data_IF_932491631311
#
_entry.id   IF_932491631311
#
_cell.length_a   1.000
_cell.length_b   1.000
_cell.length_c   1.000
_cell.angle_alpha   90.00
_cell.angle_beta   90.00
_cell.angle_gamma   90.00
#
_symmetry.space_group_name_H-M   'P 1'
#
loop_
_entity.id
_entity.type
_entity.pdbx_description
1 polymer ?
#
# COMPACT_ATOMS: atom_id res chain seq x y z
N UNK A 1 7.28 13.60 -18.98
CA UNK A 1 6.09 12.55 -19.10
C UNK A 1 5.77 12.40 -18.23
N UNK A 2 5.16 12.11 -17.54
CA UNK A 2 5.05 12.35 -16.00
C UNK A 2 4.62 10.52 -15.58
N UNK A 3 5.18 10.17 -14.78
CA UNK A 3 5.51 8.91 -13.88
C UNK A 3 4.53 8.34 -12.77
N UNK A 4 3.72 7.38 -12.71
CA UNK A 4 3.39 7.51 -11.46
C UNK A 4 3.44 6.36 -11.09
N UNK A 5 3.66 5.68 -9.62
CA UNK A 5 4.07 4.24 -8.97
C UNK A 5 2.52 3.71 -8.48
N UNK A 6 1.96 2.59 -8.90
CA UNK A 6 0.40 2.36 -8.58
C UNK A 6 1.53 1.17 -7.68
N UNK A 7 0.59 0.74 -6.26
CA UNK A 7 0.85 -0.08 -5.83
C UNK A 7 -0.63 -0.80 -5.14
N UNK A 8 -0.69 -2.07 -5.34
CA UNK A 8 -2.13 -2.76 -5.59
C UNK A 8 -2.15 -3.32 -4.42
N UNK A 9 -2.62 -3.10 -3.68
CA UNK A 9 -3.19 -3.78 -2.15
C UNK A 9 -4.49 -3.95 -1.75
N UNK A 10 -4.65 -5.10 -0.71
CA UNK A 10 -5.89 -6.05 -0.86
C UNK A 10 -5.84 -6.68 0.66
N UNK A 11 -6.93 -6.41 1.39
CA UNK A 11 -6.74 -7.06 3.22
C UNK A 11 -6.79 -8.62 2.97
N UNK A 12 -7.52 -9.28 2.00
CA UNK A 12 -7.88 -10.56 1.61
C UNK A 12 -6.65 -11.53 1.32
N UNK A 13 -5.46 -11.29 2.54
CA UNK A 13 -4.54 -12.74 2.18
C UNK A 13 -5.26 -14.01 3.15
N UNK A 14 -5.27 -15.07 2.85
CA UNK A 14 -5.52 -16.59 3.07
C UNK A 14 -4.46 -16.93 4.05
N UNK A 15 -2.80 -16.96 3.48
CA UNK A 15 -1.73 -17.73 4.12
C UNK A 15 -1.49 -16.76 5.12
N UNK A 16 -1.43 -15.14 5.25
CA UNK A 16 -1.57 -14.41 6.64
C UNK A 16 -2.40 -13.24 6.13
N UNK A 17 -3.46 -13.48 6.78
CA UNK A 17 -4.68 -12.42 6.80
C UNK A 17 -3.95 -10.78 7.32
N UNK A 18 -4.55 -10.01 6.75
CA UNK A 18 -4.44 -8.68 6.64
C UNK A 18 -2.99 -8.41 6.36
N UNK A 19 -1.96 -9.04 5.76
CA UNK A 19 -0.59 -8.98 5.77
C UNK A 19 -0.10 -7.54 5.50
N UNK A 20 -1.13 -6.80 4.30
CA UNK A 20 -0.88 -5.57 4.10
C UNK A 20 -0.83 -4.72 5.05
N UNK A 21 -1.49 -4.61 6.24
CA UNK A 21 -1.04 -3.64 7.35
C UNK A 21 -0.52 -4.59 8.44
N UNK A 22 0.12 -5.41 8.76
CA UNK A 22 1.29 -6.11 9.32
C UNK A 22 2.65 -5.31 9.82
N UNK A 23 2.54 -5.03 11.18
CA UNK A 23 3.59 -4.43 11.13
C UNK A 23 5.09 -5.39 10.97
N UNK A 24 5.78 -4.99 10.31
CA UNK A 24 7.39 -5.22 10.39
C UNK A 24 8.50 -4.25 10.88
N UNK A 25 8.43 -4.85 12.35
CA UNK A 25 8.97 -3.34 13.53
C UNK A 25 8.60 -2.10 12.95
N UNK A 26 8.71 -1.57 12.95
CA UNK A 26 7.80 -0.24 13.26
C UNK A 26 7.36 0.28 12.00
N UNK A 27 6.78 -0.66 11.21
CA UNK A 27 6.26 0.49 10.07
C UNK A 27 5.15 -0.92 9.42
N UNK A 28 3.99 -0.89 8.67
CA UNK A 28 3.33 -1.64 8.29
C UNK A 28 4.26 -2.42 6.93
N UNK A 29 3.75 -3.28 6.34
CA UNK A 29 4.07 -4.30 4.89
C UNK A 29 3.84 -2.66 4.05
N UNK A 30 3.36 -2.21 3.78
CA UNK A 30 2.67 -1.30 2.86
C UNK A 30 3.20 -0.20 2.84
N UNK A 31 3.44 0.44 3.99
CA UNK A 31 4.27 1.66 4.43
C UNK A 31 5.57 1.74 4.24
N UNK A 32 6.66 0.37 4.03
CA UNK A 32 7.58 -0.16 3.33
C UNK A 32 7.69 0.01 1.87
N UNK A 33 6.83 -0.29 1.62
CA UNK A 33 6.43 -0.36 -0.17
C UNK A 33 6.45 1.64 -0.37
N UNK A 34 5.32 1.85 -0.16
CA UNK A 34 5.31 3.75 -0.19
C UNK A 34 6.42 4.49 0.16
N UNK A 35 6.97 4.12 1.21
CA UNK A 35 8.10 5.06 1.85
C UNK A 35 9.47 4.44 0.16
N UNK A 36 9.62 3.37 -0.21
CA UNK A 36 11.04 2.69 -0.96
C UNK A 36 10.14 3.74 -2.58
N UNK A 37 9.01 3.35 -2.72
CA UNK A 37 8.52 4.31 -4.37
C UNK A 37 8.61 5.86 -4.09
N UNK A 38 8.34 6.46 -3.19
CA UNK A 38 8.49 8.02 -3.02
C UNK A 38 10.14 8.08 -3.05
N UNK A 39 10.94 7.28 -2.59
CA UNK A 39 12.60 7.79 -2.72
C UNK A 39 12.65 7.80 -3.80
N UNK A 40 12.29 6.94 -5.36
CA UNK A 40 12.55 7.27 -7.13
C UNK A 40 12.29 8.32 -7.54
N UNK A 41 13.56 8.78 -8.07
CA UNK A 41 14.23 9.81 -8.74
C UNK A 41 13.20 10.39 -9.67
N UNK A 42 12.56 9.31 -10.60
CA UNK A 42 11.46 9.75 -11.38
C UNK A 42 10.18 9.20 -11.50
N UNK A 43 9.47 9.43 -10.41
CA UNK A 43 8.53 9.41 -9.78
C UNK A 43 7.87 10.16 -9.67
N UNK A 44 6.89 10.93 -10.00
CA UNK A 44 5.90 12.27 -9.49
C UNK A 44 5.07 11.48 -8.44
N UNK A 45 3.77 10.30 -8.09
CA UNK A 45 3.48 10.11 -7.20
C UNK A 45 3.26 9.04 -7.14
N UNK A 46 2.85 8.47 -6.11
CA UNK A 46 2.81 7.06 -5.51
C UNK A 46 1.08 6.65 -5.11
N UNK A 47 0.40 5.92 -5.87
CA UNK A 47 -0.85 5.54 -5.58
C UNK A 47 -1.44 4.66 -5.71
N UNK A 48 -1.65 4.50 -3.90
CA UNK A 48 -2.03 2.80 -3.42
C UNK A 48 -3.65 2.53 -4.56
N UNK A 49 -3.49 1.21 -5.03
CA UNK A 49 -4.97 1.23 -5.66
C UNK A 49 -5.57 -0.43 -4.79
N UNK A 50 -6.79 -0.34 -4.42
CA UNK A 50 -7.39 -1.11 -3.48
C UNK A 50 -8.68 -1.73 -4.45
N UNK A 51 -9.08 -2.78 -3.73
CA UNK A 51 -10.52 -3.46 -4.25
C UNK A 51 -11.67 -2.97 -3.95
N UNK A 52 -13.46 -2.96 -4.08
CA UNK A 52 -14.10 -2.52 -3.07
C UNK A 52 -14.62 -3.70 -2.49
N UNK A 53 -13.48 -4.59 -1.86
CA UNK A 53 -14.36 -5.57 -0.86
C UNK A 53 -14.47 -4.51 0.50
N UNK A 54 -15.25 -4.77 1.24
CA UNK A 54 -15.49 -4.02 2.51
C UNK A 54 -14.30 -3.79 3.41
N UNK A 55 -13.34 -5.29 3.45
CA UNK A 55 -12.33 -5.35 4.27
C UNK A 55 -11.32 -4.39 3.70
N UNK A 56 -11.32 -3.77 2.64
CA UNK A 56 -10.41 -2.59 2.25
C UNK A 56 -10.41 -1.72 2.93
N UNK A 57 -11.47 -1.42 3.37
CA UNK A 57 -11.57 -0.04 3.92
C UNK A 57 -10.71 0.38 5.28
N UNK A 58 -10.27 -0.39 5.36
CA UNK A 58 -8.85 -0.54 6.40
C UNK A 58 -7.29 0.17 5.71
N UNK A 59 -7.54 -0.33 4.62
CA UNK A 59 -5.91 0.27 3.53
C UNK A 59 -6.71 1.97 2.83
N UNK A 60 -7.77 1.86 2.91
CA UNK A 60 -8.25 3.14 2.67
C UNK A 60 -7.91 4.14 4.04
N UNK A 61 -8.99 4.22 5.22
CA UNK A 61 -8.32 4.04 6.34
C UNK A 61 -6.78 4.66 6.28
N UNK A 62 -6.18 4.03 6.33
CA UNK A 62 -4.44 3.97 6.24
C UNK A 62 -4.28 4.65 5.35
N UNK A 63 -4.47 5.39 3.99
CA UNK A 63 -4.27 6.29 3.32
C UNK A 63 -4.56 7.63 3.73
N UNK A 64 -5.68 7.79 4.47
CA UNK A 64 -5.81 9.65 4.91
C UNK A 64 -5.12 9.90 5.94
#
# INVERSE_FOLDING_TARGET
>A
MKVFAFIQARYNSTRFPGKVLKFLKNKCLLEWCVERAKKMKHIEDVVVLTGDDPRNKRIVEWCQ
#
